data_IF_195203263094
#
_entry.id   IF_195203263094
#
_cell.length_a   1.000
_cell.length_b   1.000
_cell.length_c   1.000
_cell.angle_alpha   90.00
_cell.angle_beta   90.00
_cell.angle_gamma   90.00
#
_symmetry.space_group_name_H-M   'P 1'
#
loop_
_entity.id
_entity.type
_entity.pdbx_description
1 polymer ?
#
# COMPACT_ATOMS: atom_id res chain seq x y z
N UNK A 1 -58.25 -13.86 14.58
CA UNK A 1 -57.48 -13.34 15.37
C UNK A 1 -56.24 -13.91 15.58
N UNK A 2 -55.93 -14.98 15.90
CA UNK A 2 -54.61 -15.86 15.99
C UNK A 2 -54.02 -15.64 15.26
N UNK A 3 -53.85 -15.64 14.23
CA UNK A 3 -53.34 -15.71 12.06
C UNK A 3 -52.51 -14.46 12.67
N UNK A 4 -53.30 -13.40 12.50
CA UNK A 4 -53.01 -11.83 12.62
C UNK A 4 -51.61 -12.03 13.29
N UNK A 5 -51.85 -12.61 14.91
CA UNK A 5 -50.85 -12.51 15.90
C UNK A 5 -49.70 -13.20 15.91
N UNK A 6 -49.79 -14.25 14.96
CA UNK A 6 -48.33 -14.87 14.92
C UNK A 6 -47.53 -14.05 13.77
N UNK A 7 -48.53 -13.32 12.56
CA UNK A 7 -47.72 -12.42 11.64
C UNK A 7 -47.10 -11.54 12.10
N UNK A 8 -47.56 -10.67 12.85
CA UNK A 8 -47.45 -9.40 14.01
C UNK A 8 -45.88 -9.75 14.43
N UNK A 9 -45.71 -11.40 15.52
CA UNK A 9 -44.49 -11.57 16.18
C UNK A 9 -43.54 -11.69 14.99
N UNK A 10 -43.70 -12.57 13.93
CA UNK A 10 -42.75 -13.16 13.14
C UNK A 10 -42.20 -11.02 12.77
N UNK A 11 -43.25 -10.37 12.13
CA UNK A 11 -42.77 -9.38 11.38
C UNK A 11 -41.80 -8.30 12.20
N UNK A 12 -42.12 -8.05 13.65
CA UNK A 12 -41.67 -7.68 14.65
C UNK A 12 -40.24 -8.33 15.10
N UNK A 13 -39.75 -9.54 15.14
CA UNK A 13 -38.60 -10.67 15.02
C UNK A 13 -37.77 -10.28 14.02
N UNK A 14 -38.16 -10.15 12.43
CA UNK A 14 -37.32 -10.06 11.44
C UNK A 14 -36.75 -8.67 11.63
N UNK A 15 -37.63 -7.25 11.87
CA UNK A 15 -36.86 -6.12 12.10
C UNK A 15 -35.39 -6.36 13.19
N UNK A 16 -35.87 -6.32 14.17
CA UNK A 16 -35.17 -6.26 14.96
C UNK A 16 -33.78 -7.46 14.92
N UNK A 17 -33.80 -8.35 14.35
CA UNK A 17 -32.73 -9.12 13.69
C UNK A 17 -31.89 -8.04 12.86
N UNK A 18 -32.42 -7.71 12.09
CA UNK A 18 -31.95 -6.30 10.97
C UNK A 18 -31.35 -5.25 11.73
N UNK A 19 -32.11 -4.93 12.62
CA UNK A 19 -31.25 -3.41 13.18
C UNK A 19 -30.40 -4.02 14.12
N UNK A 20 -30.32 -4.88 14.82
CA UNK A 20 -29.05 -5.74 15.10
C UNK A 20 -27.94 -5.61 14.43
N UNK A 21 -27.60 -6.39 12.97
CA UNK A 21 -26.60 -6.39 12.21
C UNK A 21 -26.49 -4.65 11.55
N UNK A 22 -26.98 -3.86 11.65
CA UNK A 22 -26.35 -2.97 11.13
C UNK A 22 -25.50 -2.14 12.28
N UNK A 23 -25.30 -2.40 13.16
CA UNK A 23 -24.85 -1.69 14.54
C UNK A 23 -23.08 -2.48 14.27
N UNK A 24 -23.07 -3.41 14.23
CA UNK A 24 -21.63 -4.31 13.97
C UNK A 24 -21.23 -3.79 12.82
N UNK A 25 -21.87 -3.28 11.89
CA UNK A 25 -20.81 -3.28 10.36
C UNK A 25 -20.06 -1.57 10.49
N UNK A 26 -19.92 -1.22 11.66
CA UNK A 26 -18.86 0.34 11.28
C UNK A 26 -19.46 0.72 10.37
N UNK A 27 -20.42 1.78 10.38
CA UNK A 27 -20.67 2.80 9.48
C UNK A 27 -20.26 2.50 8.01
N UNK A 28 -20.67 3.97 7.18
CA UNK A 28 -20.70 3.78 5.77
C UNK A 28 -18.83 3.91 6.02
N UNK A 29 -18.11 3.10 4.94
CA UNK A 29 -16.31 3.71 5.21
C UNK A 29 -16.57 4.93 4.66
N UNK A 30 -15.70 6.00 4.97
CA UNK A 30 -15.29 6.95 4.38
C UNK A 30 -14.72 6.80 2.78
N UNK A 31 -14.80 7.54 2.04
CA UNK A 31 -14.01 7.73 0.70
C UNK A 31 -12.93 7.60 0.50
N UNK A 32 -12.38 6.81 0.09
CA UNK A 32 -10.68 7.26 0.20
C UNK A 32 -10.49 8.47 -0.07
N UNK A 33 -8.83 8.80 0.49
CA UNK A 33 -8.03 10.05 -0.04
C UNK A 33 -7.17 10.02 -2.05
N UNK A 34 -7.80 10.87 -2.49
CA UNK A 34 -6.60 10.60 -3.44
C UNK A 34 -5.84 10.50 -3.77
N UNK A 35 -4.85 9.68 -4.63
CA UNK A 35 -3.85 8.71 -4.72
C UNK A 35 -2.64 9.64 -4.39
N UNK A 36 -1.56 9.60 -3.75
CA UNK A 36 -0.62 10.13 -3.56
C UNK A 36 0.50 10.56 -5.40
N UNK A 37 0.88 11.60 -5.45
CA UNK A 37 1.70 11.46 -6.76
C UNK A 37 3.03 11.63 -6.57
N UNK A 38 3.64 11.92 -5.25
CA UNK A 38 4.67 11.71 -5.23
C UNK A 38 5.56 10.52 -3.93
N UNK A 39 6.56 10.48 -3.88
CA UNK A 39 7.41 9.64 -2.65
C UNK A 39 7.00 10.40 -1.23
N UNK A 40 7.06 11.49 -1.65
CA UNK A 40 6.81 12.61 -0.40
C UNK A 40 5.23 12.75 0.47
N UNK A 41 4.39 12.79 -0.68
CA UNK A 41 3.19 12.79 -0.19
C UNK A 41 2.77 11.38 0.09
N UNK A 42 3.33 10.05 -0.17
CA UNK A 42 3.19 9.09 0.13
C UNK A 42 3.40 8.98 1.45
N UNK A 43 4.86 9.46 1.64
CA UNK A 43 5.43 9.09 2.71
C UNK A 43 4.74 9.76 3.97
N UNK A 44 4.28 10.65 3.62
CA UNK A 44 3.59 11.77 5.09
C UNK A 44 2.44 11.19 5.65
N UNK A 45 1.76 10.10 4.15
CA UNK A 45 0.74 9.56 5.13
C UNK A 45 0.71 8.17 5.53
N UNK A 46 1.86 7.52 5.79
CA UNK A 46 2.24 6.46 6.90
C UNK A 46 3.48 6.70 7.64
N UNK A 47 3.69 8.15 8.27
CA UNK A 47 4.43 8.67 8.86
C UNK A 47 4.75 7.85 10.18
N UNK A 48 4.99 7.11 10.79
CA UNK A 48 5.04 6.50 11.90
C UNK A 48 5.80 7.39 13.13
N UNK A 49 6.33 8.64 13.06
CA UNK A 49 7.11 9.07 13.67
C UNK A 49 6.32 9.99 15.14
N UNK A 50 5.08 9.69 14.68
CA UNK A 50 4.07 10.22 16.03
C UNK A 50 3.80 9.16 17.01
N UNK A 51 3.98 7.85 16.64
CA UNK A 51 4.04 6.34 17.36
C UNK A 51 4.94 6.63 18.35
N UNK A 52 5.94 7.22 18.31
CA UNK A 52 6.93 7.64 18.95
C UNK A 52 6.95 8.03 20.31
N UNK A 53 5.95 9.39 20.25
CA UNK A 53 5.42 10.13 21.27
C UNK A 53 5.21 8.71 22.70
N UNK A 54 4.21 7.60 22.15
CA UNK A 54 3.47 6.90 23.04
C UNK A 54 3.87 5.49 23.05
N UNK A 55 4.91 5.15 21.81
CA UNK A 55 5.07 4.12 21.84
C UNK A 55 6.97 3.87 21.68
N UNK A 56 7.73 4.69 22.22
CA UNK A 56 9.06 4.97 21.59
C UNK A 56 9.91 3.74 21.55
N UNK A 57 9.86 2.29 22.81
CA UNK A 57 10.77 1.87 22.81
C UNK A 57 10.66 0.51 21.61
N UNK A 58 8.77 0.37 21.43
CA UNK A 58 8.47 -0.27 19.53
C UNK A 58 8.66 0.50 18.44
N UNK A 59 8.87 1.64 18.99
CA UNK A 59 9.22 2.28 17.91
C UNK A 59 11.08 2.52 17.03
N UNK A 60 11.79 2.54 18.48
CA UNK A 60 13.33 2.60 18.33
C UNK A 60 13.52 0.86 17.18
N UNK A 61 12.87 0.22 18.30
CA UNK A 61 12.99 -1.45 17.84
C UNK A 61 12.76 -0.95 16.13
N UNK A 62 11.50 -0.75 15.57
CA UNK A 62 11.43 -0.76 14.22
C UNK A 62 12.54 0.04 13.60
N UNK A 63 12.74 1.02 13.97
CA UNK A 63 13.66 2.17 13.49
C UNK A 63 14.50 1.32 12.87
N UNK A 64 15.31 0.96 13.80
CA UNK A 64 16.55 -0.16 13.54
C UNK A 64 16.76 -1.20 13.09
N UNK A 65 15.33 -1.95 12.35
CA UNK A 65 14.96 -3.03 11.99
C UNK A 65 14.87 -2.55 10.45
N UNK A 66 15.31 -3.97 9.78
CA UNK A 66 15.00 -3.66 8.28
C UNK A 66 13.76 -3.30 7.56
N UNK A 67 12.30 -2.91 8.11
CA UNK A 67 11.16 -3.32 7.96
C UNK A 67 11.02 -1.26 8.04
N UNK A 68 11.51 -0.40 8.45
CA UNK A 68 11.98 0.94 8.41
C UNK A 68 12.50 1.32 7.27
N UNK A 69 13.37 0.48 6.61
CA UNK A 69 14.26 0.54 5.12
C UNK A 69 13.59 -0.18 4.18
N UNK A 70 12.37 0.11 3.66
CA UNK A 70 11.02 -1.02 3.48
C UNK A 70 11.96 -1.40 1.88
N UNK A 71 11.93 -0.33 0.56
CA UNK A 71 12.39 -0.22 -0.42
C UNK A 71 13.78 -0.58 -0.11
N UNK A 72 14.59 0.02 0.79
CA UNK A 72 16.13 -0.33 0.61
C UNK A 72 16.36 -1.60 0.74
N UNK A 73 15.47 -2.43 1.84
CA UNK A 73 15.83 -3.86 1.89
C UNK A 73 16.90 -3.80 3.05
N UNK A 74 17.00 -5.45 3.03
CA UNK A 74 18.31 -5.64 2.42
C UNK A 74 18.71 -5.06 1.41
N UNK A 75 20.25 -4.53 1.63
CA UNK A 75 21.17 -3.91 0.57
C UNK A 75 20.68 -4.41 -0.72
N UNK A 76 20.17 -5.21 -0.78
CA UNK A 76 19.79 -6.27 -2.14
C UNK A 76 18.56 -5.91 -2.93
N UNK A 77 17.71 -5.15 -1.90
CA UNK A 77 16.00 -4.99 -2.76
C UNK A 77 16.40 -3.78 -3.78
N UNK A 78 16.85 -2.77 -3.30
CA UNK A 78 16.81 -1.98 -4.75
C UNK A 78 17.35 -2.01 -5.40
N UNK A 79 18.31 -2.57 -5.55
CA UNK A 79 19.08 -3.43 -6.70
C UNK A 79 18.04 -4.42 -7.56
N UNK A 80 17.47 -5.16 -6.95
CA UNK A 80 17.16 -6.00 -7.69
C UNK A 80 15.74 -5.79 -8.17
N UNK A 81 14.85 -4.89 -7.58
CA UNK A 81 13.59 -3.47 -8.15
C UNK A 81 14.31 -3.16 -9.65
N UNK A 82 15.31 -3.05 -9.94
CA UNK A 82 16.19 -2.61 -11.36
C UNK A 82 16.12 -3.75 -11.79
N UNK A 83 16.50 -4.93 -11.02
CA UNK A 83 17.00 -5.77 -12.01
C UNK A 83 15.71 -6.60 -12.72
N UNK A 84 15.13 -6.28 -11.54
CA UNK A 84 13.45 -6.93 -12.29
C UNK A 84 13.38 -6.03 -13.01
N UNK A 85 13.41 -4.82 -13.60
CA UNK A 85 12.86 -4.29 -14.30
C UNK A 85 13.88 -4.40 -15.51
N UNK A 86 15.32 -4.46 -15.84
CA UNK A 86 16.10 -4.64 -17.30
C UNK A 86 15.84 -6.24 -17.38
N UNK A 87 15.74 -7.51 -17.03
CA UNK A 87 15.86 -8.38 -17.13
C UNK A 87 14.59 -9.34 -16.82
N UNK A 88 13.57 -8.87 -16.57
CA UNK A 88 12.15 -9.07 -16.33
C UNK A 88 10.96 -8.28 -17.19
N UNK A 89 11.09 -7.35 -16.79
CA UNK A 89 9.77 -6.70 -17.62
C UNK A 89 10.11 -6.24 -19.27
N UNK A 90 11.55 -5.25 -19.08
CA UNK A 90 11.94 -5.26 -20.56
C UNK A 90 12.17 -5.78 -21.44
N UNK A 91 12.40 -7.15 -21.01
CA UNK A 91 12.70 -8.56 -22.12
C UNK A 91 11.18 -9.76 -22.31
N UNK A 92 10.29 -9.34 -21.46
CA UNK A 92 9.49 -9.78 -21.37
C UNK A 92 8.03 -9.44 -22.74
N UNK A 93 7.74 -10.12 -23.50
CA UNK A 93 7.30 -9.71 -24.85
C UNK A 93 5.95 -8.83 -24.12
N UNK A 94 5.08 -9.47 -23.36
CA UNK A 94 3.94 -9.04 -22.66
C UNK A 94 3.81 -8.01 -21.64
N UNK A 95 4.34 -7.65 -20.89
CA UNK A 95 4.78 -6.01 -20.26
C UNK A 95 3.77 -5.16 -20.60
N UNK A 96 4.67 -4.83 -21.69
CA UNK A 96 4.69 -3.33 -22.27
C UNK A 96 5.28 -2.23 -22.04
N UNK A 97 6.74 -2.95 -21.40
CA UNK A 97 7.69 -1.90 -20.85
C UNK A 97 8.67 -2.02 -21.49
N UNK A 98 8.76 -0.36 -22.47
CA UNK A 98 10.08 -0.49 -23.14
C UNK A 98 10.73 0.65 -22.39
N UNK A 99 10.69 1.53 -22.00
CA UNK A 99 11.46 2.36 -21.18
C UNK A 99 10.92 2.50 -19.97
N UNK A 100 11.81 3.41 -18.83
CA UNK A 100 11.31 3.86 -17.58
C UNK A 100 10.15 4.19 -17.37
N UNK A 101 9.96 5.17 -18.44
CA UNK A 101 8.29 6.30 -18.27
C UNK A 101 7.21 5.06 -18.89
N UNK A 102 7.49 3.77 -19.59
CA UNK A 102 6.49 2.46 -19.32
C UNK A 102 5.63 2.16 -18.04
N UNK A 103 6.84 2.47 -16.88
CA UNK A 103 6.50 1.35 -15.77
C UNK A 103 5.16 2.59 -14.98
N UNK A 104 4.78 1.38 -14.13
CA UNK A 104 3.87 1.81 -13.58
C UNK A 104 3.44 0.76 -12.05
N UNK A 105 2.35 1.24 -11.53
CA UNK A 105 1.97 0.53 -9.82
C UNK A 105 1.80 -0.60 -10.07
N UNK A 106 1.03 -1.43 -11.18
CA UNK A 106 0.94 -2.69 -11.13
C UNK A 106 2.73 -3.30 -11.47
N UNK A 107 3.14 -2.42 -12.19
CA UNK A 107 4.78 -3.50 -12.16
C UNK A 107 5.77 -3.32 -11.48
N UNK A 108 5.43 -2.71 -10.67
CA UNK A 108 6.44 -2.31 -9.00
C UNK A 108 5.36 -3.36 -8.23
N UNK A 109 4.49 -3.70 -8.28
CA UNK A 109 3.65 -4.25 -7.62
C UNK A 109 3.95 -5.82 -7.37
N UNK A 110 4.89 -6.50 -8.18
CA UNK A 110 5.52 -7.36 -8.04
C UNK A 110 6.60 -7.24 -6.77
N UNK A 111 7.41 -6.66 -6.74
CA UNK A 111 8.29 -6.31 -5.30
C UNK A 111 7.51 -5.58 -4.21
N UNK A 112 6.70 -4.42 -4.13
CA UNK A 112 6.63 -3.69 -3.75
C UNK A 112 5.08 -4.29 -2.75
N UNK A 113 4.35 -5.04 -3.38
CA UNK A 113 3.23 -6.07 -2.11
C UNK A 113 4.12 -6.32 -1.04
N UNK A 114 5.66 -6.53 -0.98
CA UNK A 114 6.17 -6.66 0.58
C UNK A 114 6.79 -5.51 1.06
N UNK A 115 7.42 -5.00 -0.05
CA UNK A 115 8.50 -4.15 0.10
C UNK A 115 8.10 -3.02 0.16
N UNK A 116 7.14 -2.19 0.03
CA UNK A 116 6.15 -0.96 0.10
C UNK A 116 4.50 -1.40 -0.44
N UNK A 117 3.83 -2.06 0.34
CA UNK A 117 1.95 -2.10 0.27
C UNK A 117 1.59 -0.84 -0.11
N UNK A 118 2.02 0.23 0.61
CA UNK A 118 1.42 1.49 0.45
C UNK A 118 1.26 1.90 -1.38
N UNK A 119 2.42 0.72 -2.19
CA UNK A 119 1.93 1.91 -3.49
C UNK A 119 0.92 1.77 -3.98
N UNK A 120 -0.08 0.98 -3.75
CA UNK A 120 -1.12 0.52 -4.52
C UNK A 120 -2.02 1.96 -4.35
N UNK A 121 -2.06 3.02 -2.76
CA UNK A 121 -2.44 3.92 -3.06
C UNK A 121 -1.83 5.42 -3.55
N UNK A 122 -1.12 5.52 -4.79
CA UNK A 122 -0.28 6.10 -5.33
C UNK A 122 -0.64 6.07 -7.02
N UNK A 123 -0.48 6.87 -7.53
CA UNK A 123 -0.31 6.90 -9.00
C UNK A 123 1.20 6.46 -9.96
N UNK A 124 1.20 6.09 -10.72
CA UNK A 124 2.16 5.66 -11.74
C UNK A 124 3.15 6.79 -11.38
N UNK A 125 3.08 7.86 -11.52
CA UNK A 125 4.20 8.86 -11.28
C UNK A 125 5.30 8.59 -10.02
N UNK A 126 4.41 8.16 -8.79
CA UNK A 126 5.31 7.49 -7.98
C UNK A 126 5.97 6.34 -8.11
N UNK A 127 5.72 5.50 -8.71
CA UNK A 127 6.32 4.24 -8.72
C UNK A 127 7.87 4.72 -10.38
N UNK A 128 7.51 5.76 -10.89
CA UNK A 128 8.74 6.16 -11.67
C UNK A 128 9.59 6.92 -11.00
N UNK A 129 9.19 7.79 -10.48
CA UNK A 129 9.87 8.35 -8.88
C UNK A 129 11.05 7.62 -8.20
N UNK A 130 10.34 6.38 -7.93
CA UNK A 130 11.42 5.16 -7.29
C UNK A 130 12.36 4.46 -7.99
N UNK A 131 12.08 4.05 -9.05
CA UNK A 131 13.14 3.86 -10.37
C UNK A 131 13.97 4.09 -10.55
N UNK A 132 13.74 5.65 -10.68
CA UNK A 132 14.80 7.35 -10.87
C UNK A 132 15.21 7.50 -9.46
N UNK A 133 14.86 7.68 -8.29
CA UNK A 133 15.64 7.28 -6.99
C UNK A 133 16.31 6.33 -7.06
N UNK A 134 15.81 5.27 -7.18
CA UNK A 134 17.13 3.57 -7.24
C UNK A 134 18.35 4.09 -8.15
N UNK A 135 18.19 4.40 -9.44
CA UNK A 135 18.94 4.46 -10.17
C UNK A 135 19.91 5.44 -10.28
N UNK A 136 19.92 6.74 -9.20
CA UNK A 136 20.72 8.08 -8.83
C UNK A 136 21.44 6.95 -7.37
N UNK A 137 20.83 6.63 -6.79
CA UNK A 137 21.92 6.01 -5.91
C UNK A 137 22.72 5.05 -6.72
N UNK A 138 22.43 4.25 -7.21
CA UNK A 138 23.73 3.47 -7.94
C UNK A 138 24.29 3.87 -9.27
N UNK A 139 23.90 5.29 -9.25
CA UNK A 139 24.88 6.15 -10.24
C UNK A 139 25.94 6.84 -9.19
N UNK A 140 24.99 8.05 -8.05
CA UNK A 140 25.89 8.03 -6.98
C UNK A 140 27.03 7.29 -6.18
N UNK A 141 26.82 5.79 -6.38
CA UNK A 141 27.73 4.72 -5.61
C UNK A 141 28.61 4.57 -7.04
N UNK A 142 28.80 4.89 -8.05
CA UNK A 142 29.68 4.36 -9.39
C UNK A 142 30.54 5.25 -9.28
N UNK A 143 29.82 6.77 -8.68
CA UNK A 143 30.80 7.88 -9.23
C UNK A 143 31.92 8.14 -8.32
N UNK A 144 31.30 7.51 -6.46
CA UNK A 144 32.09 7.57 -5.69
C UNK A 144 31.86 8.66 -4.68
#
# INVERSE_FOLDING_TARGET
MKRALIFGLIGCAGCIMLALNASGAGGPKPEPPPKATTIAELAERYDSSRCADCHEEIYDEWEESLHARSVLGSPRTAPTIITTIEKGLKLFPYSGVKSDDDITVEHLMLCAKCHLPQLDEATDDVAREIVATIRGWQQAYRDG
#
